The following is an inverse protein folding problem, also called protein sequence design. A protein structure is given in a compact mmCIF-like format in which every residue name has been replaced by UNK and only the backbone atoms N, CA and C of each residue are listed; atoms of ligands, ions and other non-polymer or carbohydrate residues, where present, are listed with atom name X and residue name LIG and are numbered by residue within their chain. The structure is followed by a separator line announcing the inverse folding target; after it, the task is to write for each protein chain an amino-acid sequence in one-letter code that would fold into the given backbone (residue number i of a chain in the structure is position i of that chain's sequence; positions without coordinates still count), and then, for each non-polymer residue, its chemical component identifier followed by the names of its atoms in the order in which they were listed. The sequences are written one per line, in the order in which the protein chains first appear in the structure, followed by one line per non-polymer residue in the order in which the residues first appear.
data_IF_931190850683
#
_entry.id   IF_931190850683
#
_cell.length_a   1.000
_cell.length_b   1.000
_cell.length_c   1.000
_cell.angle_alpha   90.00
_cell.angle_beta   90.00
_cell.angle_gamma   90.00
#
_symmetry.space_group_name_H-M   'P 1'
#
loop_
_entity.id
_entity.type
_entity.pdbx_description
1 polymer ?
#
# COMPACT_ATOMS: atom_id res chain seq x y z
N UNK A 1 61.79 -110.02 77.72
CA UNK A 1 61.87 -109.66 76.37
C UNK A 1 60.31 -109.11 76.04
N UNK A 2 59.08 -109.52 76.36
CA UNK A 2 58.15 -108.36 76.02
C UNK A 2 57.63 -106.92 76.78
N UNK A 3 58.49 -106.72 77.52
CA UNK A 3 58.61 -105.35 77.73
C UNK A 3 59.72 -104.02 77.48
N UNK A 4 60.52 -104.90 76.34
CA UNK A 4 61.29 -104.38 75.35
C UNK A 4 60.95 -104.17 74.22
N UNK A 5 59.98 -104.77 73.43
CA UNK A 5 58.89 -104.43 72.51
C UNK A 5 58.06 -103.74 72.75
N UNK A 6 57.47 -103.76 74.04
CA UNK A 6 56.66 -102.90 74.48
C UNK A 6 57.36 -101.72 74.59
N UNK A 7 58.18 -101.18 75.13
CA UNK A 7 59.33 -99.66 75.02
C UNK A 7 59.66 -99.25 73.88
N UNK A 8 59.91 -99.87 72.60
CA UNK A 8 59.95 -100.23 71.20
C UNK A 8 58.75 -99.55 70.56
N UNK A 9 57.89 -100.40 70.51
CA UNK A 9 56.55 -99.45 70.43
C UNK A 9 56.29 -98.07 70.61
N UNK A 10 56.13 -98.34 72.02
CA UNK A 10 55.61 -96.93 72.66
C UNK A 10 56.87 -95.90 71.81
N UNK A 11 58.25 -95.79 71.50
CA UNK A 11 58.73 -95.05 71.23
C UNK A 11 58.40 -94.67 70.04
N UNK A 12 58.12 -95.77 68.79
CA UNK A 12 57.41 -95.67 67.61
C UNK A 12 56.83 -94.98 67.50
N UNK A 13 55.28 -95.16 68.13
CA UNK A 13 54.23 -94.73 68.21
C UNK A 13 54.25 -92.57 69.19
N UNK A 14 54.96 -92.68 69.58
CA UNK A 14 55.54 -91.18 69.56
C UNK A 14 56.01 -90.61 68.97
N UNK A 15 57.08 -91.51 68.33
CA UNK A 15 57.94 -90.20 66.97
C UNK A 15 56.77 -90.66 65.93
N UNK A 16 55.82 -91.84 65.30
CA UNK A 16 54.51 -91.40 64.76
C UNK A 16 53.90 -90.30 65.09
N UNK A 17 53.21 -89.72 65.98
CA UNK A 17 52.40 -88.89 66.93
C UNK A 17 53.32 -87.61 66.89
N UNK A 18 54.62 -87.50 67.02
CA UNK A 18 55.10 -86.40 66.39
C UNK A 18 55.45 -85.60 65.41
N UNK A 19 55.80 -86.83 64.66
CA UNK A 19 55.81 -86.61 63.01
C UNK A 19 54.26 -85.90 62.32
N UNK A 20 53.13 -86.73 62.67
CA UNK A 20 52.01 -86.59 62.53
C UNK A 20 51.51 -85.11 62.92
N UNK A 21 51.92 -84.98 63.78
CA UNK A 21 51.70 -83.21 64.74
C UNK A 21 52.29 -82.06 64.05
N UNK A 22 53.69 -82.70 63.67
CA UNK A 22 54.87 -81.89 62.24
C UNK A 22 54.34 -81.62 61.29
N UNK A 23 53.54 -82.58 60.67
CA UNK A 23 52.70 -82.35 59.64
C UNK A 23 51.74 -81.34 59.38
N UNK A 24 50.77 -81.98 60.22
CA UNK A 24 49.63 -80.98 60.52
C UNK A 24 50.08 -79.89 61.02
N UNK A 25 51.32 -79.27 61.61
CA UNK A 25 51.63 -78.10 61.77
C UNK A 25 52.25 -77.32 60.41
N UNK A 26 52.52 -77.86 60.09
CA UNK A 26 53.22 -77.75 58.04
C UNK A 26 52.09 -77.40 57.27
N UNK A 27 51.25 -78.20 57.67
CA UNK A 27 49.54 -77.92 56.45
C UNK A 27 48.66 -76.67 57.23
N UNK A 28 48.72 -76.67 58.29
CA UNK A 28 48.19 -75.18 58.93
C UNK A 28 48.94 -74.43 58.21
N UNK A 29 50.01 -73.72 58.44
CA UNK A 29 50.96 -73.23 58.07
C UNK A 29 50.58 -72.78 56.63
N UNK A 30 50.67 -74.08 55.20
CA UNK A 30 50.47 -73.63 54.28
C UNK A 30 49.12 -72.89 53.99
N UNK A 31 47.99 -73.25 54.47
CA UNK A 31 46.75 -73.20 54.47
C UNK A 31 46.60 -71.53 54.99
N UNK A 32 47.32 -71.15 55.86
CA UNK A 32 47.53 -70.13 56.61
C UNK A 32 47.94 -68.85 55.46
N UNK A 33 48.87 -69.53 54.89
CA UNK A 33 49.70 -68.79 54.03
C UNK A 33 48.77 -68.47 52.56
N UNK A 34 48.36 -69.59 51.88
CA UNK A 34 47.34 -69.14 51.31
C UNK A 34 46.39 -68.76 51.24
N UNK A 35 45.53 -68.83 52.16
CA UNK A 35 44.41 -68.12 52.50
C UNK A 35 44.81 -66.43 52.46
N UNK A 36 45.99 -66.06 53.36
CA UNK A 36 46.29 -64.54 53.34
C UNK A 36 46.54 -64.10 52.40
N UNK A 37 47.49 -64.85 51.32
CA UNK A 37 47.59 -64.78 49.66
C UNK A 37 46.57 -64.74 48.72
N UNK A 38 45.33 -65.33 49.11
CA UNK A 38 44.25 -65.14 48.73
C UNK A 38 43.07 -63.59 48.73
N UNK A 39 43.15 -63.52 49.82
CA UNK A 39 42.98 -62.15 50.50
C UNK A 39 43.04 -61.20 49.98
N UNK A 40 44.39 -61.06 49.66
CA UNK A 40 45.31 -59.79 49.70
C UNK A 40 45.32 -59.82 47.94
N UNK A 41 45.39 -61.15 47.07
CA UNK A 41 44.75 -60.61 45.68
C UNK A 41 43.34 -60.34 45.47
N UNK A 42 42.31 -60.95 46.55
CA UNK A 42 41.08 -60.19 46.08
C UNK A 42 40.78 -58.46 46.39
N UNK A 43 41.66 -58.62 47.81
CA UNK A 43 41.73 -56.90 48.00
C UNK A 43 42.28 -56.14 46.57
N UNK A 44 43.23 -56.85 46.27
CA UNK A 44 44.27 -55.75 44.77
C UNK A 44 43.19 -55.92 43.99
N UNK A 45 42.34 -56.80 43.66
CA UNK A 45 41.50 -57.17 42.26
C UNK A 45 40.25 -56.16 42.46
N UNK A 46 39.48 -55.87 43.88
CA UNK A 46 38.72 -55.28 44.54
C UNK A 46 39.25 -53.72 44.51
N UNK A 47 40.39 -53.46 44.56
CA UNK A 47 40.59 -51.98 44.67
C UNK A 47 41.20 -51.78 43.50
N UNK A 48 41.23 -52.49 42.27
CA UNK A 48 41.62 -52.18 40.84
C UNK A 48 40.37 -52.27 40.10
N UNK A 49 39.07 -53.01 40.58
CA UNK A 49 37.72 -52.80 39.95
C UNK A 49 37.40 -51.41 40.50
N UNK A 50 37.77 -51.23 42.12
CA UNK A 50 37.07 -49.85 42.03
C UNK A 50 37.63 -48.26 41.46
N UNK A 51 39.01 -48.54 40.83
CA UNK A 51 39.52 -47.53 40.03
C UNK A 51 39.23 -47.64 38.82
N UNK A 52 39.08 -48.71 38.10
CA UNK A 52 38.21 -48.42 36.87
C UNK A 52 37.12 -48.47 36.48
N UNK A 53 35.86 -48.77 37.51
CA UNK A 53 34.41 -48.25 38.08
C UNK A 53 34.63 -46.71 37.93
N UNK A 54 35.41 -46.20 38.65
CA UNK A 54 35.36 -44.25 39.16
C UNK A 54 35.95 -43.83 37.80
N UNK A 55 37.04 -44.78 36.84
CA UNK A 55 37.61 -44.00 35.88
C UNK A 55 36.65 -43.90 34.81
N UNK A 56 35.75 -45.01 34.68
CA UNK A 56 34.57 -45.36 33.67
C UNK A 56 33.37 -44.33 34.39
N UNK A 57 33.03 -44.51 35.27
CA UNK A 57 32.21 -42.98 35.79
C UNK A 57 32.37 -41.70 35.13
N UNK A 58 33.22 -41.39 35.51
CA UNK A 58 33.85 -39.96 35.54
C UNK A 58 33.64 -40.02 33.71
N UNK A 59 34.39 -41.06 32.64
CA UNK A 59 33.83 -40.62 31.15
C UNK A 59 32.48 -40.63 30.78
N UNK A 60 31.93 -41.34 31.68
CA UNK A 60 29.85 -41.06 31.38
C UNK A 60 29.88 -40.02 31.88
N UNK A 61 30.07 -39.60 32.84
CA UNK A 61 29.59 -38.26 33.36
C UNK A 61 30.13 -37.00 32.09
N UNK A 62 31.41 -37.02 32.01
CA UNK A 62 32.03 -36.55 30.76
C UNK A 62 31.32 -36.86 29.43
N UNK A 63 30.75 -37.99 28.86
CA UNK A 63 30.29 -38.01 27.74
C UNK A 63 28.71 -37.52 27.27
N UNK A 64 28.07 -37.59 28.39
CA UNK A 64 26.71 -36.17 29.00
C UNK A 64 27.04 -35.54 29.01
N UNK A 65 28.10 -35.14 29.54
CA UNK A 65 28.20 -33.22 29.59
C UNK A 65 28.29 -33.11 27.70
N UNK A 66 29.19 -33.46 27.21
CA UNK A 66 29.60 -33.30 26.00
C UNK A 66 28.50 -33.21 25.04
N UNK A 67 27.77 -34.18 24.96
CA UNK A 67 26.02 -34.70 24.54
C UNK A 67 25.21 -33.64 24.93
N UNK A 68 25.36 -32.74 26.28
CA UNK A 68 24.19 -31.77 26.37
C UNK A 68 24.92 -30.48 25.61
N UNK A 69 26.52 -30.48 25.44
CA UNK A 69 27.00 -29.40 24.93
C UNK A 69 26.69 -29.43 23.42
N UNK A 70 26.42 -30.46 22.78
CA UNK A 70 26.27 -30.78 21.63
C UNK A 70 24.90 -30.07 21.12
N UNK A 71 23.67 -30.50 21.62
CA UNK A 71 22.44 -29.85 22.01
C UNK A 71 22.16 -28.77 21.74
N UNK A 72 23.36 -28.07 22.98
CA UNK A 72 23.23 -26.27 22.97
C UNK A 72 23.64 -26.08 21.73
N UNK A 73 24.82 -26.07 20.99
CA UNK A 73 25.81 -25.59 20.26
C UNK A 73 24.63 -26.24 18.84
N UNK A 74 23.74 -27.08 18.38
CA UNK A 74 22.74 -27.15 17.53
C UNK A 74 21.62 -26.12 17.21
N UNK A 75 21.04 -25.94 19.00
CA UNK A 75 20.16 -24.99 18.81
C UNK A 75 20.47 -23.65 18.64
N UNK A 76 21.70 -23.59 19.22
CA UNK A 76 22.23 -21.98 18.75
C UNK A 76 22.29 -21.84 17.48
N UNK A 77 23.00 -22.69 16.71
CA UNK A 77 23.27 -22.98 14.89
C UNK A 77 21.82 -23.01 14.31
N UNK A 78 21.12 -23.40 14.91
CA UNK A 78 19.29 -23.08 13.96
C UNK A 78 18.50 -21.91 14.64
N UNK A 79 19.09 -21.48 15.65
CA UNK A 79 18.26 -20.06 16.00
C UNK A 79 19.55 -19.07 14.86
N UNK A 80 20.55 -19.17 14.48
CA UNK A 80 21.49 -18.50 14.14
C UNK A 80 21.22 -18.20 12.54
N UNK A 81 20.72 -19.94 11.92
CA UNK A 81 20.27 -19.98 10.69
C UNK A 81 19.06 -19.30 10.39
N UNK A 82 18.03 -19.11 11.47
CA UNK A 82 16.62 -18.73 10.77
C UNK A 82 17.27 -17.06 11.45
N UNK A 83 17.87 -16.64 11.96
CA UNK A 83 18.07 -15.11 11.79
C UNK A 83 19.02 -14.78 10.50
N UNK A 84 19.67 -15.55 10.07
CA UNK A 84 20.54 -15.26 9.03
C UNK A 84 19.24 -15.43 7.27
N UNK A 85 18.20 -16.16 7.74
CA UNK A 85 17.34 -16.36 6.53
C UNK A 85 16.09 -15.08 6.92
N UNK A 86 15.91 -14.85 7.71
CA UNK A 86 14.62 -13.54 8.39
C UNK A 86 16.08 -12.13 7.42
N UNK A 87 17.21 -12.41 7.90
CA UNK A 87 17.89 -10.70 7.41
C UNK A 87 18.45 -11.09 5.66
N UNK A 88 18.15 -12.07 5.11
CA UNK A 88 18.17 -12.38 3.81
C UNK A 88 16.88 -12.17 3.59
N UNK A 89 15.70 -12.45 3.79
CA UNK A 89 14.77 -12.09 3.09
C UNK A 89 14.41 -10.68 3.05
N UNK A 90 14.81 -9.71 4.65
CA UNK A 90 14.73 -8.68 4.74
C UNK A 90 15.39 -7.71 3.52
N UNK A 91 17.01 -8.16 3.39
CA UNK A 91 17.87 -7.27 2.22
C UNK A 91 16.93 -7.98 0.91
N UNK A 92 16.48 -8.77 0.58
CA UNK A 92 16.03 -9.17 -0.89
C UNK A 92 14.66 -8.15 -0.90
N UNK A 93 13.62 -7.72 0.23
CA UNK A 93 13.27 -6.91 0.18
C UNK A 93 13.20 -5.64 -0.02
N UNK A 94 14.03 -4.97 0.78
CA UNK A 94 15.04 -3.52 0.63
C UNK A 94 15.47 -3.59 -0.69
N UNK A 95 16.09 -4.19 -1.69
CA UNK A 95 16.83 -4.56 -2.40
C UNK A 95 15.65 -4.02 -3.75
N UNK A 96 14.65 -5.33 -3.40
CA UNK A 96 13.52 -4.95 -4.29
C UNK A 96 12.96 -3.88 -4.70
N UNK A 97 12.92 -2.98 -3.62
CA UNK A 97 12.15 -1.41 -3.18
C UNK A 97 12.96 -0.77 -3.58
N UNK A 98 13.91 -0.70 -3.67
CA UNK A 98 15.59 0.16 -3.93
C UNK A 98 15.23 0.20 -5.47
N UNK A 99 15.08 -1.01 -6.23
CA UNK A 99 15.21 -1.62 -7.73
C UNK A 99 13.66 -0.70 -8.44
N UNK A 100 12.60 -0.39 -7.56
CA UNK A 100 11.40 0.15 -7.77
C UNK A 100 11.71 1.40 -8.03
N UNK A 101 11.72 2.25 -7.02
CA UNK A 101 12.43 3.41 -6.76
C UNK A 101 13.38 4.09 -8.06
N UNK A 102 14.77 3.20 -8.10
CA UNK A 102 15.24 3.49 -9.11
C UNK A 102 14.59 3.43 -10.89
N UNK A 103 13.90 3.09 -10.59
CA UNK A 103 12.87 2.74 -11.71
C UNK A 103 12.32 4.14 -12.09
N UNK A 104 11.50 3.93 -11.02
CA UNK A 104 10.45 5.03 -10.59
C UNK A 104 11.35 7.00 -11.07
N UNK A 105 12.60 7.28 -10.47
CA UNK A 105 13.54 8.30 -10.81
C UNK A 105 13.95 8.29 -12.45
N UNK A 106 14.23 7.00 -12.56
CA UNK A 106 14.41 7.05 -14.20
C UNK A 106 13.53 7.79 -15.22
N UNK A 107 11.98 7.16 -15.05
CA UNK A 107 10.91 7.65 -15.61
C UNK A 107 10.21 8.68 -15.64
N UNK A 108 10.19 9.27 -13.86
CA UNK A 108 10.18 11.00 -13.88
C UNK A 108 11.23 11.41 -14.64
N UNK A 109 12.61 11.33 -14.84
CA UNK A 109 13.64 12.08 -14.98
C UNK A 109 13.39 12.19 -16.77
N UNK A 110 13.17 11.25 -16.97
CA UNK A 110 12.66 10.84 -18.55
C UNK A 110 11.30 12.10 -18.65
N UNK A 111 10.56 11.97 -18.36
CA UNK A 111 9.17 12.66 -18.41
C UNK A 111 9.67 14.13 -18.05
N UNK A 112 10.03 14.58 -16.76
CA UNK A 112 10.86 16.41 -16.94
C UNK A 112 11.99 16.55 -17.89
N UNK A 113 12.41 15.60 -18.59
CA UNK A 113 13.47 15.89 -19.75
C UNK A 113 12.33 16.22 -20.90
N UNK A 114 11.41 15.37 -21.45
CA UNK A 114 10.23 15.28 -22.28
C UNK A 114 9.52 16.92 -22.14
N UNK A 115 8.96 17.29 -20.75
CA UNK A 115 8.40 18.24 -20.79
C UNK A 115 9.26 19.41 -21.26
N UNK A 116 10.11 19.52 -20.76
CA UNK A 116 11.71 20.55 -21.37
C UNK A 116 11.93 21.15 -22.38
N UNK A 117 11.95 19.84 -23.11
CA UNK A 117 12.16 19.83 -24.68
C UNK A 117 10.80 20.48 -25.65
N UNK A 118 9.40 19.60 -24.91
CA UNK A 118 8.35 20.70 -25.44
C UNK A 118 7.84 21.79 -25.29
N UNK A 119 8.26 22.24 -24.07
CA UNK A 119 8.51 23.98 -23.63
C UNK A 119 9.15 24.45 -24.10
N UNK A 120 10.72 24.28 -24.77
CA UNK A 120 11.38 24.72 -25.78
C UNK A 120 10.91 24.80 -26.98
N UNK A 121 10.45 23.75 -27.03
CA UNK A 121 9.51 24.10 -29.00
C UNK A 121 8.61 24.87 -28.90
N UNK A 122 7.80 24.97 -27.97
CA UNK A 122 6.40 25.59 -28.28
C UNK A 122 6.89 27.40 -27.87
N UNK A 123 8.15 27.69 -26.90
CA UNK A 123 8.77 28.77 -26.57
C UNK A 123 9.47 29.53 -27.67
N UNK A 124 10.21 28.13 -28.48
CA UNK A 124 10.72 28.91 -29.97
C UNK A 124 9.42 29.26 -30.87
N UNK A 125 8.72 28.48 -30.84
CA UNK A 125 7.16 28.89 -32.13
C UNK A 125 6.66 30.49 -31.40
N UNK A 126 6.61 30.83 -30.00
CA UNK A 126 5.74 31.58 -29.91
C UNK A 126 6.55 32.77 -29.99
N UNK A 127 7.97 32.47 -29.83
CA UNK A 127 8.85 33.63 -30.13
C UNK A 127 8.98 33.50 -31.74
N UNK A 128 8.98 33.05 -32.80
CA UNK A 128 8.93 33.29 -34.30
C UNK A 128 7.33 34.09 -34.38
N UNK A 129 6.74 33.34 -33.83
CA UNK A 129 5.16 34.21 -34.02
C UNK A 129 5.31 35.76 -32.93
N UNK A 130 5.78 35.97 -32.28
CA UNK A 130 5.89 37.32 -31.78
C UNK A 130 6.93 38.29 -32.87
N UNK A 131 8.02 37.46 -33.50
CA UNK A 131 9.13 38.16 -34.76
C UNK A 131 7.98 38.48 -35.76
N UNK A 132 6.73 37.52 -36.30
CA UNK A 132 6.48 37.74 -37.34
C UNK A 132 4.91 39.24 -37.63
N UNK A 133 4.35 39.15 -35.78
CA UNK A 133 3.66 40.23 -35.67
C UNK A 133 4.56 41.27 -35.61
N UNK A 134 5.51 41.46 -35.15
CA UNK A 134 6.07 42.29 -35.16
C UNK A 134 6.63 43.17 -36.51
N UNK A 135 6.75 41.93 -37.52
CA UNK A 135 7.11 42.32 -38.99
C UNK A 135 6.11 43.04 -39.76
N UNK A 136 4.94 42.30 -39.43
CA UNK A 136 3.51 42.93 -39.75
C UNK A 136 3.09 44.12 -39.70
N UNK A 137 3.12 44.72 -38.35
CA UNK A 137 3.09 45.81 -37.80
C UNK A 137 4.18 46.92 -37.92
N UNK A 138 5.54 46.23 -38.56
CA UNK A 138 6.33 47.78 -38.91
C UNK A 138 5.54 47.89 -40.30
N UNK A 139 5.29 46.60 -40.80
CA UNK A 139 4.56 46.97 -42.50
C UNK A 139 3.62 47.55 -42.51
N UNK A 140 2.52 47.56 -41.44
CA UNK A 140 1.15 48.58 -41.70
C UNK A 140 1.86 49.84 -40.96
N UNK A 141 2.53 50.12 -39.87
CA UNK A 141 3.22 51.68 -40.01
C UNK A 141 3.50 51.96 -40.72
N UNK A 142 4.95 51.64 -41.54
CA UNK A 142 4.97 52.16 -42.98
C UNK A 142 4.47 52.19 -43.92
N UNK A 143 3.11 51.95 -44.05
CA UNK A 143 1.98 51.76 -45.25
C UNK A 143 1.33 53.18 -44.65
N UNK A 144 0.54 52.70 -43.43
CA UNK A 144 0.07 54.07 -42.70
C UNK A 144 0.88 55.39 -42.58
N UNK A 145 2.04 55.46 -42.28
CA UNK A 145 2.68 56.88 -42.86
C UNK A 145 2.90 57.46 -44.51
N UNK A 146 2.71 55.94 -45.22
CA UNK A 146 2.72 56.64 -46.72
C UNK A 146 1.21 57.19 -47.41
N UNK A 147 0.42 56.47 -46.80
CA UNK A 147 -0.86 56.88 -47.07
C UNK A 147 -1.23 58.27 -45.97
N UNK A 148 -0.50 58.49 -45.39
CA UNK A 148 -0.83 59.71 -44.45
C UNK A 148 -0.24 61.08 -45.55
N UNK A 149 1.11 60.67 -45.67
CA UNK A 149 1.81 61.60 -46.84
C UNK A 149 0.50 61.47 -48.29
N UNK A 150 -0.09 60.66 -48.28
CA UNK A 150 -0.64 60.91 -49.97
C UNK A 150 -1.98 61.84 -49.21
N UNK A 151 -2.24 61.48 -47.88
CA UNK A 151 -3.49 62.25 -47.63
C UNK A 151 -2.97 63.54 -47.01
N UNK A 152 -1.82 64.01 -46.76
CA UNK A 152 -1.07 65.47 -47.11
C UNK A 152 -1.12 65.94 -48.36
N UNK A 153 -0.51 64.98 -49.36
CA UNK A 153 -0.91 65.78 -50.90
C UNK A 153 -2.68 65.91 -51.52
N UNK A 154 -3.40 65.34 -50.93
CA UNK A 154 -4.72 65.75 -51.40
C UNK A 154 -5.72 66.25 -50.33
N UNK A 155 -5.03 66.91 -48.89
CA UNK A 155 -5.59 67.68 -48.51
C UNK A 155 -5.47 68.97 -49.29
N UNK A 156 -4.52 69.64 -50.11
CA UNK A 156 -3.91 70.69 -51.05
C UNK A 156 -5.62 70.33 -51.77
N UNK A 157 -6.52 69.85 -52.27
CA UNK A 157 -7.04 69.55 -52.82
C UNK A 157 -8.97 69.32 -52.59
N UNK A 158 -9.50 69.48 -51.81
CA UNK A 158 -11.14 69.10 -51.62
C UNK A 158 -11.53 70.02 -50.39
N UNK A 159 -11.86 71.03 -50.93
CA UNK A 159 -13.40 71.17 -50.67
C UNK A 159 -14.45 70.82 -50.69
N UNK A 160 -14.82 69.86 -49.66
CA UNK A 160 -15.77 69.17 -49.34
C UNK A 160 -16.49 69.03 -48.20
N UNK A 161 -16.45 69.83 -47.46
CA UNK A 161 -17.02 69.82 -45.95
C UNK A 161 -18.53 69.78 -45.33
N UNK A 162 -19.22 69.67 -46.95
CA UNK A 162 -20.50 69.70 -46.55
C UNK A 162 -21.11 68.46 -46.14
N UNK A 163 -20.64 67.26 -46.73
CA UNK A 163 -21.56 65.83 -46.58
C UNK A 163 -20.96 65.10 -45.20
N UNK A 164 -19.98 65.96 -44.55
CA UNK A 164 -19.94 65.44 -42.95
C UNK A 164 -20.93 65.51 -42.43
N UNK A 165 -21.07 66.40 -41.95
CA UNK A 165 -22.06 67.07 -41.12
C UNK A 165 -23.25 66.54 -40.80
N UNK A 166 -24.18 66.40 -42.26
CA UNK A 166 -25.25 65.68 -42.16
C UNK A 166 -25.33 64.19 -42.07
N UNK A 167 -24.23 63.27 -41.87
CA UNK A 167 -23.92 61.87 -41.83
C UNK A 167 -23.79 61.70 -40.53
N UNK A 168 -23.07 62.44 -39.68
CA UNK A 168 -22.93 62.20 -38.38
C UNK A 168 -24.11 62.33 -37.42
N UNK A 169 -24.95 63.57 -38.24
CA UNK A 169 -26.01 63.67 -37.26
C UNK A 169 -26.81 62.37 -37.41
N UNK A 170 -27.01 61.70 -38.57
CA UNK A 170 -27.65 60.68 -38.73
C UNK A 170 -27.14 58.99 -37.82
N UNK A 171 -25.64 59.47 -37.90
CA UNK A 171 -25.80 58.22 -36.90
C UNK A 171 -25.77 58.50 -35.27
N UNK A 172 -25.78 59.86 -34.83
CA UNK A 172 -25.96 59.77 -33.37
C UNK A 172 -27.34 59.81 -33.39
N UNK A 173 -28.15 60.04 -34.40
CA UNK A 173 -29.38 59.67 -34.23
C UNK A 173 -29.97 57.73 -33.94
N UNK A 174 -29.17 57.54 -34.72
CA UNK A 174 -29.23 55.94 -34.81
C UNK A 174 -28.66 55.74 -33.85
N UNK A 175 -27.41 55.92 -33.43
CA UNK A 175 -27.19 55.26 -31.55
C UNK A 175 -28.02 56.09 -30.31
N UNK A 176 -29.00 56.75 -30.89
CA UNK A 176 -29.91 57.37 -29.87
C UNK A 176 -31.03 56.65 -29.56
N UNK A 177 -31.16 56.01 -31.31
CA UNK A 177 -32.33 55.29 -31.44
C UNK A 177 -32.01 53.15 -30.49
N UNK A 178 -30.84 53.03 -31.13
CA UNK A 178 -30.46 51.85 -30.65
C UNK A 178 -29.98 51.92 -29.45
N UNK A 179 -29.84 52.83 -28.53
CA UNK A 179 -29.84 52.68 -26.92
C UNK A 179 -31.23 52.67 -26.47
N UNK A 180 -32.26 53.37 -27.13
CA UNK A 180 -33.74 53.18 -26.61
C UNK A 180 -34.16 51.85 -26.38
N UNK A 181 -33.84 51.16 -28.04
CA UNK A 181 -34.27 49.80 -28.23
C UNK A 181 -33.59 48.67 -27.02
N UNK A 182 -32.06 48.88 -27.02
CA UNK A 182 -31.45 48.02 -25.87
C UNK A 182 -31.98 48.10 -24.70
N UNK A 183 -32.48 49.48 -23.86
CA UNK A 183 -32.89 49.46 -22.70
C UNK A 183 -34.32 48.83 -22.46
N UNK A 184 -35.19 48.89 -23.80
CA UNK A 184 -36.23 48.40 -23.55
C UNK A 184 -36.27 47.07 -24.15
N UNK A 185 -35.26 46.41 -24.52
CA UNK A 185 -35.33 45.08 -24.64
C UNK A 185 -34.87 44.28 -23.11
N UNK A 186 -33.82 45.34 -22.75
CA UNK A 186 -33.73 45.00 -21.25
C UNK A 186 -34.48 44.32 -19.99
N UNK A 187 -35.28 45.43 -20.18
CA UNK A 187 -36.49 46.00 -19.21
C UNK A 187 -37.45 44.13 -19.87
N UNK A 188 -37.44 43.79 -20.81
CA UNK A 188 -38.50 43.07 -21.15
C UNK A 188 -37.69 41.32 -20.90
N UNK A 189 -36.18 41.69 -20.91
CA UNK A 189 -35.70 40.55 -20.61
C UNK A 189 -35.53 39.95 -19.24
N UNK A 190 -35.82 41.19 -18.36
CA UNK A 190 -36.12 41.36 -16.92
C UNK A 190 -37.29 40.87 -16.44
N UNK A 191 -38.50 40.96 -16.66
CA UNK A 191 -39.05 40.83 -16.88
C UNK A 191 -39.94 39.15 -17.31
N UNK A 192 -38.56 38.74 -18.45
CA UNK A 192 -38.89 37.34 -18.64
C UNK A 192 -38.17 36.75 -17.53
N UNK A 193 -37.20 36.87 -17.31
CA UNK A 193 -36.06 36.39 -16.09
C UNK A 193 -37.25 35.98 -14.94
N UNK A 194 -38.25 37.50 -14.31
CA UNK A 194 -38.63 37.32 -13.29
C UNK A 194 -40.26 36.18 -13.19
N UNK A 195 -40.49 35.98 -14.56
CA UNK A 195 -42.19 35.24 -14.89
C UNK A 195 -40.93 34.09 -14.94
N UNK A 196 -39.85 33.46 -15.38
CA UNK A 196 -39.22 32.22 -15.15
C UNK A 196 -39.58 31.79 -13.51
N UNK A 197 -38.69 32.80 -12.76
CA UNK A 197 -38.34 32.51 -11.44
C UNK A 197 -39.87 32.26 -10.70
N UNK A 198 -40.90 33.04 -11.16
CA UNK A 198 -41.93 32.65 -10.73
C UNK A 198 -42.63 31.39 -10.73
N UNK A 199 -42.16 31.06 -12.42
CA UNK A 199 -42.98 29.64 -12.83
C UNK A 199 -41.94 28.79 -12.32
N UNK A 200 -40.76 28.64 -11.90
CA UNK A 200 -40.14 27.39 -11.38
C UNK A 200 -40.33 27.52 -9.75
N UNK A 201 -40.45 28.41 -9.15
CA UNK A 201 -41.08 28.29 -7.57
C UNK A 201 -42.36 27.51 -7.48
N UNK A 202 -43.49 28.14 -8.40
CA UNK A 202 -44.88 27.31 -8.48
C UNK A 202 -44.27 25.75 -8.93
N UNK A 203 -43.72 25.85 -10.06
CA UNK A 203 -43.12 24.42 -10.34
C UNK A 203 -42.42 23.68 -8.89
N UNK A 204 -41.66 24.04 -8.26
CA UNK A 204 -41.31 23.54 -7.04
C UNK A 204 -41.96 23.15 -5.85
N UNK A 205 -42.89 24.38 -5.78
CA UNK A 205 -44.22 24.12 -4.52
C UNK A 205 -44.67 23.03 -4.78
N UNK A 206 -45.10 22.68 -5.79
CA UNK A 206 -46.06 21.53 -6.38
C UNK A 206 -45.03 20.60 -5.93
N UNK A 207 -44.03 20.53 -6.43
CA UNK A 207 -43.01 18.50 -6.10
C UNK A 207 -42.66 18.94 -4.85
N UNK A 208 -42.78 19.77 -3.81
CA UNK A 208 -42.22 19.74 -2.80
C UNK A 208 -44.15 19.34 -2.06
N UNK A 209 -44.85 19.84 -2.36
CA UNK A 209 -46.09 19.58 -1.80
C UNK A 209 -46.50 17.91 -2.50
N UNK A 210 -45.91 17.95 -3.17
CA UNK A 210 -46.22 15.66 -3.25
C UNK A 210 -45.48 15.02 -2.65
N UNK A 211 -44.10 15.21 -2.53
CA UNK A 211 -43.07 14.54 -1.62
C UNK A 211 -43.67 14.95 -0.07
N UNK A 212 -43.97 15.95 0.17
CA UNK A 212 -43.89 15.93 1.69
C UNK A 212 -45.55 15.00 2.15
N UNK A 213 -46.37 14.87 1.59
CA UNK A 213 -47.44 14.19 1.47
C UNK A 213 -47.20 12.26 1.40
N UNK A 214 -46.56 12.45 0.65
CA UNK A 214 -45.72 10.99 0.51
C UNK A 214 -44.59 10.90 1.50
N UNK A 215 -44.38 11.22 2.82
CA UNK A 215 -42.94 11.50 3.60
C UNK A 215 -44.25 11.04 4.99
N UNK A 216 -45.64 11.80 4.43
CA UNK A 216 -46.32 11.77 6.30
C UNK A 216 -46.76 10.22 5.47
N UNK A 217 -46.94 9.95 4.30
CA UNK A 217 -47.59 8.38 4.27
C UNK A 217 -46.85 7.22 4.36
N UNK A 218 -45.56 7.54 4.23
CA UNK A 218 -44.54 6.78 4.54
C UNK A 218 -44.15 6.43 5.93
N UNK A 219 -44.61 7.48 7.13
CA UNK A 219 -44.25 7.46 8.56
C UNK A 219 -45.43 6.72 9.49
N UNK A 220 -46.48 6.55 8.77
CA UNK A 220 -47.39 6.58 9.43
C UNK A 220 -47.70 4.90 9.20
N UNK A 221 -47.59 4.15 10.63
CA UNK A 221 -47.82 2.38 10.65
C UNK A 221 -49.43 2.74 10.43
N UNK A 222 -50.53 3.30 10.38
CA UNK A 222 -51.66 3.03 10.37
C UNK A 222 -52.41 3.43 9.01
N UNK A 223 -51.30 3.46 8.16
CA UNK A 223 -52.00 3.65 6.25
C UNK A 223 -52.75 2.72 5.89
N UNK A 224 -53.52 2.95 5.21
CA UNK A 224 -54.52 2.20 4.69
C UNK A 224 -53.73 1.33 3.39
N UNK A 225 -53.88 0.58 2.80
CA UNK A 225 -53.45 -0.36 1.42
C UNK A 225 -54.12 0.94 0.14
N UNK A 226 -55.36 1.63 0.21
CA UNK A 226 -55.54 2.41 -0.82
C UNK A 226 -54.74 3.53 -0.78
N UNK A 227 -54.57 3.93 0.57
CA UNK A 227 -53.65 5.53 0.68
C UNK A 227 -52.04 5.01 0.21
N UNK A 228 -51.66 3.83 0.27
CA UNK A 228 -50.23 3.45 -0.36
C UNK A 228 -50.30 3.39 -1.61
N UNK A 229 -51.48 3.11 -2.31
CA UNK A 229 -51.72 2.89 -3.33
C UNK A 229 -52.04 4.02 -4.22
N UNK A 230 -52.85 4.94 -3.77
CA UNK A 230 -52.93 6.36 -4.02
C UNK A 230 -52.12 7.51 -4.30
N UNK A 231 -50.98 6.90 -3.19
CA UNK A 231 -49.73 7.39 -3.47
C UNK A 231 -48.48 7.43 -4.15
N UNK A 232 -48.86 5.87 -4.66
CA UNK A 232 -48.11 5.42 -5.80
C UNK A 232 -48.93 5.69 -6.73
N UNK A 233 -50.13 5.61 -7.04
CA UNK A 233 -50.59 6.08 -8.65
C UNK A 233 -50.36 7.72 -8.96
N UNK A 234 -50.05 8.45 -7.53
CA UNK A 234 -49.53 10.02 -7.63
C UNK A 234 -48.38 9.79 -8.21
N UNK A 235 -47.60 9.41 -7.86
CA UNK A 235 -46.06 9.26 -8.37
C UNK A 235 -46.27 9.03 -9.55
N UNK A 236 -46.77 7.93 -10.15
CA UNK A 236 -46.83 7.23 -11.44
C UNK A 236 -47.00 8.61 -12.33
N UNK A 237 -48.31 9.49 -12.19
CA UNK A 237 -48.78 10.53 -12.62
C UNK A 237 -48.15 11.46 -12.65
N UNK A 238 -47.27 11.97 -11.83
CA UNK A 238 -46.18 12.82 -11.82
C UNK A 238 -44.83 12.76 -12.46
N UNK A 239 -44.32 11.30 -12.24
CA UNK A 239 -43.20 10.49 -13.45
C UNK A 239 -43.51 10.54 -14.70
N UNK A 240 -44.64 10.58 -14.96
CA UNK A 240 -45.41 10.89 -16.49
C UNK A 240 -45.24 11.90 -17.05
N UNK A 241 -45.83 13.05 -16.29
CA UNK A 241 -45.74 14.61 -16.12
C UNK A 241 -44.53 14.80 -16.61
N UNK A 242 -43.51 14.30 -15.84
CA UNK A 242 -41.42 14.86 -16.22
C UNK A 242 -41.30 14.56 -17.26
N UNK A 243 -41.73 13.23 -17.64
CA UNK A 243 -41.15 12.28 -19.20
C UNK A 243 -41.83 13.44 -20.43
N UNK A 244 -42.86 13.73 -20.25
CA UNK A 244 -43.84 14.62 -21.26
C UNK A 244 -43.30 15.96 -21.11
N UNK A 245 -43.20 16.37 -20.04
CA UNK A 245 -42.01 17.46 -19.86
C UNK A 245 -40.61 18.18 -20.66
N UNK A 246 -39.59 16.86 -20.47
CA UNK A 246 -38.60 16.29 -20.74
C UNK A 246 -38.62 16.08 -22.24
N UNK A 247 -39.88 15.52 -22.82
CA UNK A 247 -39.35 15.28 -24.45
C UNK A 247 -39.83 16.31 -24.70
N UNK A 248 -40.96 17.05 -24.38
CA UNK A 248 -41.31 18.29 -24.75
C UNK A 248 -39.54 19.28 -25.35
N UNK A 249 -38.74 19.67 -23.86
CA UNK A 249 -37.91 20.56 -24.08
C UNK A 249 -36.68 19.80 -25.01
N UNK A 250 -36.08 18.52 -24.91
CA UNK A 250 -35.86 17.66 -25.83
C UNK A 250 -36.01 17.86 -27.20
N UNK A 251 -37.00 18.10 -27.65
CA UNK A 251 -37.28 17.93 -28.87
C UNK A 251 -37.40 19.73 -29.33
N UNK A 252 -37.53 20.64 -28.67
CA UNK A 252 -37.42 22.09 -28.73
C UNK A 252 -35.66 22.24 -28.99
N UNK A 253 -35.00 21.75 -28.04
CA UNK A 253 -33.72 21.69 -27.95
C UNK A 253 -32.93 21.42 -29.48
N UNK A 254 -33.44 20.09 -30.09
CA UNK A 254 -33.60 18.77 -31.19
C UNK A 254 -34.04 20.07 -32.74
N UNK A 255 -34.77 20.81 -32.38
CA UNK A 255 -35.03 21.82 -33.80
C UNK A 255 -34.03 23.33 -33.58
N UNK A 256 -33.63 23.63 -32.54
CA UNK A 256 -33.26 24.94 -32.35
C UNK A 256 -32.19 24.78 -32.29
N UNK A 257 -30.86 23.89 -31.65
CA UNK A 257 -29.80 23.97 -31.76
C UNK A 257 -29.26 22.80 -31.00
N UNK A 258 -29.44 21.13 -31.49
CA UNK A 258 -28.91 20.39 -31.90
C UNK A 258 -27.74 19.61 -31.07
N UNK A 259 -26.58 20.66 -31.48
CA UNK A 259 -25.37 20.50 -30.55
C UNK A 259 -24.93 20.14 -29.05
N UNK A 260 -26.60 21.44 -28.36
CA UNK A 260 -26.07 21.15 -26.73
C UNK A 260 -26.43 19.85 -26.49
N UNK A 261 -26.88 19.33 -27.40
CA UNK A 261 -27.08 17.56 -27.23
C UNK A 261 -26.44 16.70 -27.31
N UNK A 262 -24.82 17.30 -27.46
CA UNK A 262 -23.98 16.14 -27.76
C UNK A 262 -23.10 15.98 -26.44
N UNK A 263 -23.00 14.80 -26.23
CA UNK A 263 -22.33 14.27 -25.01
C UNK A 263 -20.81 13.93 -25.14
N UNK A 264 -19.93 15.31 -25.18
CA UNK A 264 -18.41 15.39 -25.54
C UNK A 264 -17.87 14.33 -24.30
N UNK A 265 -17.00 13.45 -24.85
CA UNK A 265 -16.51 12.04 -24.19
C UNK A 265 -15.58 12.51 -22.48
#
# INVERSE_FOLDING_TARGET
MVWFYFLRVHELEEEVCEHCAQTEKRQMKRDQNFDSNLSHLKEQKAAQESILNRRLQQQLDENAAFSATIIQLKTLTQRLDKEKESLSDQLDQTEGRLQEEASLQTTLSEHTRRENLSFQREHVATQELIDELRREVNILQTRLSQERKKLHYSRARAKSESHRGSRETELEQEVRRLQQESNILRDQNEELKSHLVALNLCGAKNLFGASTKLQSVSLDPSASREQVLEALQEIEEINWQLRQYMDRIILGIMVNNPSILEIKP
#
